data_IF_426805891381
#
_entry.id   IF_426805891381
#
_cell.length_a   1.000
_cell.length_b   1.000
_cell.length_c   1.000
_cell.angle_alpha   90.00
_cell.angle_beta   90.00
_cell.angle_gamma   90.00
#
_symmetry.space_group_name_H-M   'P 1'
#
loop_
_entity.id
_entity.type
_entity.pdbx_description
1 polymer ?
#
# COMPACT_ATOMS: atom_id res chain seq x y z
N UNK A 1 -25.26 -7.43 15.43
CA UNK A 1 -24.04 -6.98 15.16
C UNK A 1 -24.16 -6.60 14.05
N UNK A 2 -24.12 -5.10 13.24
CA UNK A 2 -24.01 -4.30 12.36
C UNK A 2 -22.45 -4.18 11.73
N UNK A 3 -22.73 -5.22 10.87
CA UNK A 3 -21.06 -4.82 10.01
C UNK A 3 -21.25 -3.59 9.11
N UNK A 4 -20.54 -2.71 9.14
CA UNK A 4 -21.06 -1.10 8.59
C UNK A 4 -19.97 -2.25 6.83
N UNK A 5 -20.95 -2.18 6.33
CA UNK A 5 -20.51 -2.28 4.99
C UNK A 5 -19.84 -1.02 4.19
N UNK A 6 -18.57 -0.48 4.25
CA UNK A 6 -18.21 0.78 3.71
C UNK A 6 -18.98 0.95 2.59
N UNK A 7 -19.07 2.15 2.49
CA UNK A 7 -19.32 2.80 0.96
C UNK A 7 -18.22 2.67 -0.23
N UNK A 8 -18.32 2.11 -1.01
CA UNK A 8 -17.19 2.52 -2.26
C UNK A 8 -18.75 2.95 -3.45
N UNK A 9 -17.82 4.79 -3.81
CA UNK A 9 -18.35 5.57 -4.63
C UNK A 9 -17.00 5.20 -5.88
N UNK A 10 -17.38 5.27 -6.70
CA UNK A 10 -16.37 5.94 -7.91
C UNK A 10 -17.35 6.36 -9.60
N UNK A 11 -16.41 6.63 -10.15
CA UNK A 11 -16.33 6.98 -11.12
C UNK A 11 -15.50 6.60 -12.17
N UNK A 12 -15.70 6.31 -13.13
CA UNK A 12 -15.23 5.87 -14.60
C UNK A 12 -15.30 6.66 -15.60
N UNK A 13 -14.53 7.26 -16.57
CA UNK A 13 -14.62 7.10 -18.03
C UNK A 13 -13.42 6.54 -19.13
N UNK A 14 -14.12 6.27 -20.22
CA UNK A 14 -12.72 5.34 -20.72
C UNK A 14 -13.33 5.12 -22.15
N UNK A 15 -12.57 5.35 -23.08
CA UNK A 15 -12.34 4.80 -24.69
C UNK A 15 -11.02 3.89 -24.88
N UNK A 16 -11.88 3.06 -25.59
CA UNK A 16 -10.90 1.89 -26.30
C UNK A 16 -11.39 1.03 -27.23
N UNK A 17 -10.57 0.17 -28.01
CA UNK A 17 -10.72 -0.15 -29.12
C UNK A 17 -10.00 -1.75 -29.52
N UNK A 18 -10.59 -2.53 -29.30
CA UNK A 18 -10.25 -3.59 -29.62
C UNK A 18 -11.20 -4.89 -30.12
N UNK A 19 -11.35 -5.96 -30.57
CA UNK A 19 -11.88 -7.24 -30.88
C UNK A 19 -12.14 -8.18 -29.38
N UNK A 20 -11.54 -7.97 -28.47
CA UNK A 20 -11.39 -8.72 -27.49
C UNK A 20 -11.58 -7.39 -26.01
N UNK A 21 -12.24 -8.10 -24.75
CA UNK A 21 -11.65 -7.25 -23.78
C UNK A 21 -10.19 -6.44 -23.10
N UNK A 22 -9.26 -7.83 -23.49
CA UNK A 22 -7.98 -7.19 -23.21
C UNK A 22 -7.01 -6.37 -24.17
N UNK A 23 -8.00 -6.45 -25.45
CA UNK A 23 -7.54 -5.40 -26.63
C UNK A 23 -8.11 -3.86 -26.53
N UNK A 24 -9.45 -4.02 -26.37
CA UNK A 24 -10.10 -2.58 -25.48
C UNK A 24 -9.33 -2.10 -24.23
N UNK A 25 -9.09 -2.58 -23.27
CA UNK A 25 -8.15 -2.33 -22.16
C UNK A 25 -6.96 -2.16 -22.44
N UNK A 26 -6.16 -2.87 -22.97
CA UNK A 26 -4.59 -2.01 -23.58
C UNK A 26 -4.37 -1.30 -24.52
N UNK A 27 -5.49 -1.05 -25.30
CA UNK A 27 -5.40 0.20 -26.01
C UNK A 27 -6.74 1.35 -25.66
N UNK A 28 -7.00 1.30 -24.44
CA UNK A 28 -7.63 2.25 -23.51
C UNK A 28 -7.22 3.83 -23.37
N UNK A 29 -8.01 4.82 -23.10
CA UNK A 29 -7.84 6.02 -22.77
C UNK A 29 -8.54 6.63 -21.80
N UNK A 30 -8.65 6.65 -20.85
CA UNK A 30 -9.46 7.91 -20.05
C UNK A 30 -9.00 7.59 -18.42
N UNK A 31 -10.27 7.87 -17.92
CA UNK A 31 -10.16 7.76 -16.02
C UNK A 31 -10.85 7.23 -15.15
N UNK A 32 -10.15 6.81 -13.88
CA UNK A 32 -10.80 5.86 -12.90
C UNK A 32 -10.52 6.57 -11.56
N UNK A 33 -11.74 7.22 -11.33
CA UNK A 33 -11.80 7.40 -9.07
C UNK A 33 -12.88 6.41 -8.90
N UNK A 34 -12.00 5.97 -7.45
CA UNK A 34 -12.60 5.04 -6.45
C UNK A 34 -12.38 6.04 -5.34
N UNK A 35 -13.42 5.97 -4.56
CA UNK A 35 -13.97 6.37 -2.97
C UNK A 35 -14.30 5.72 -1.97
N UNK A 36 -13.52 5.02 -1.06
CA UNK A 36 -14.15 3.97 -0.08
C UNK A 36 -14.28 4.89 1.12
N UNK A 37 -15.23 5.10 1.74
CA UNK A 37 -15.26 5.57 3.01
C UNK A 37 -15.61 4.22 4.26
N UNK A 38 -15.40 4.10 5.94
CA UNK A 38 -15.62 2.94 6.43
C UNK A 38 -15.20 1.69 6.11
N UNK A 39 -14.30 1.10 5.82
CA UNK A 39 -14.45 -0.08 5.47
C UNK A 39 -13.31 -1.33 6.55
N UNK A 40 -13.81 -2.46 6.72
CA UNK A 40 -12.81 -3.39 7.42
C UNK A 40 -12.14 -4.35 6.48
N UNK A 41 -10.82 -4.10 6.73
CA UNK A 41 -9.80 -5.09 6.32
C UNK A 41 -9.44 -6.12 6.56
N UNK A 42 -9.38 -7.48 6.50
CA UNK A 42 -8.43 -8.34 7.53
C UNK A 42 -7.19 -7.93 7.11
N UNK A 43 -6.73 -7.98 8.56
CA UNK A 43 -5.38 -7.57 9.16
C UNK A 43 -4.25 -8.49 8.57
N UNK A 44 -4.79 -9.71 7.92
CA UNK A 44 -3.85 -10.67 7.10
C UNK A 44 -3.64 -10.13 6.10
N UNK A 45 -4.19 -9.58 5.41
CA UNK A 45 -3.93 -9.08 4.04
C UNK A 45 -3.31 -7.58 4.07
N UNK A 46 -3.42 -6.94 5.08
CA UNK A 46 -2.50 -5.42 5.40
C UNK A 46 -1.13 -5.83 6.00
N UNK A 47 -0.81 -7.23 6.36
CA UNK A 47 0.24 -7.57 6.98
C UNK A 47 1.38 -8.25 5.65
N UNK A 48 0.69 -8.94 4.70
CA UNK A 48 1.03 -9.24 3.77
C UNK A 48 1.49 -8.30 2.73
N UNK A 49 0.76 -6.59 2.99
CA UNK A 49 1.18 -5.32 2.30
C UNK A 49 1.88 -4.67 3.02
N UNK A 50 2.67 -5.03 4.40
CA UNK A 50 3.30 -4.41 5.37
C UNK A 50 4.76 -5.17 5.51
N UNK A 51 4.79 -6.37 5.09
CA UNK A 51 5.73 -7.58 4.77
C UNK A 51 6.64 -7.16 6.30
N UNK A 52 6.04 -7.30 7.14
CA UNK A 52 5.91 -7.33 8.40
C UNK A 52 5.79 -8.81 9.18
N UNK A 53 6.57 -9.48 8.97
CA UNK A 53 6.53 -11.06 9.18
C UNK A 53 7.05 -11.72 10.79
N UNK A 54 7.77 -10.74 11.32
CA UNK A 54 7.25 -10.93 12.78
C UNK A 54 5.63 -10.89 13.57
N UNK A 55 4.75 -10.17 13.02
CA UNK A 55 3.54 -10.07 13.65
C UNK A 55 2.40 -11.02 12.51
N UNK A 56 2.90 -11.55 11.64
CA UNK A 56 2.44 -12.41 10.66
C UNK A 56 2.41 -13.78 11.26
N UNK A 57 3.78 -14.18 11.68
CA UNK A 57 3.55 -15.52 12.48
C UNK A 57 2.95 -15.16 13.64
N UNK A 58 3.40 -14.19 14.65
CA UNK A 58 2.26 -13.85 16.10
C UNK A 58 0.65 -13.93 15.20
N UNK A 59 0.57 -13.75 14.77
CA UNK A 59 -0.85 -13.48 14.37
C UNK A 59 -1.64 -14.86 13.86
N UNK A 60 -0.81 -15.61 13.07
CA UNK A 60 -0.73 -17.51 12.80
C UNK A 60 -1.13 -18.09 14.06
N UNK A 61 -0.62 -17.32 15.09
CA UNK A 61 -0.23 -18.36 16.69
C UNK A 61 -1.21 -17.36 17.47
N UNK A 62 -1.96 -16.73 17.70
CA UNK A 62 -2.96 -15.63 18.71
C UNK A 62 -3.64 -14.74 18.27
N UNK A 63 -4.25 -15.06 17.17
CA UNK A 63 -5.86 -15.24 16.39
C UNK A 63 -6.05 -13.60 15.71
N UNK A 64 -6.76 -13.44 14.40
CA UNK A 64 -6.90 -12.84 13.72
C UNK A 64 -7.75 -11.44 14.91
N UNK A 65 -7.23 -10.20 14.12
CA UNK A 65 -8.08 -9.05 14.42
C UNK A 65 -8.01 -8.36 13.56
N UNK A 66 -9.18 -7.66 12.88
CA UNK A 66 -9.80 -7.11 11.68
C UNK A 66 -8.75 -5.76 11.61
N UNK A 67 -8.45 -5.05 10.66
CA UNK A 67 -8.06 -3.40 10.55
C UNK A 67 -9.14 -2.86 9.63
N UNK A 68 -9.24 -1.85 10.35
CA UNK A 68 -10.26 -0.60 10.19
C UNK A 68 -9.68 0.09 9.38
N UNK A 69 -9.95 0.49 8.24
CA UNK A 69 -9.77 1.35 6.98
C UNK A 69 -10.76 2.49 6.96
N UNK A 70 -10.19 3.53 7.57
CA UNK A 70 -10.90 4.85 7.45
C UNK A 70 -11.43 5.48 6.32
N UNK A 71 -10.24 5.41 5.12
CA UNK A 71 -10.84 5.64 3.80
C UNK A 71 -9.84 4.91 2.58
N UNK A 72 -10.45 4.53 1.96
CA UNK A 72 -9.57 4.17 0.25
C UNK A 72 -9.65 5.38 -0.88
N UNK A 73 -8.55 5.79 -1.77
CA UNK A 73 -8.76 6.48 -2.81
C UNK A 73 -8.01 6.19 -3.57
N UNK A 74 -8.20 6.35 -5.03
CA UNK A 74 -7.79 5.86 -6.57
C UNK A 74 -8.64 6.87 -7.35
N UNK A 75 -7.10 7.70 -7.74
CA UNK A 75 -7.07 8.10 -9.21
C UNK A 75 -6.67 8.15 -10.25
N UNK A 76 -6.63 7.26 -11.14
CA UNK A 76 -6.23 6.61 -11.92
C UNK A 76 -6.28 7.64 -13.34
N UNK A 77 -5.37 7.92 -13.99
CA UNK A 77 -4.97 8.04 -15.32
C UNK A 77 -5.10 7.01 -16.28
N UNK A 78 -5.13 6.51 -17.24
CA UNK A 78 -5.40 5.49 -18.02
C UNK A 78 -4.58 5.94 -19.81
N UNK A 79 -3.41 5.62 -20.18
CA UNK A 79 -3.16 6.31 -21.31
C UNK A 79 -2.88 4.87 -22.06
N UNK A 80 -3.26 4.66 -22.99
CA UNK A 80 -2.93 3.56 -23.92
C UNK A 80 -3.01 1.95 -23.22
N UNK A 81 -3.59 2.00 -22.08
CA UNK A 81 -3.69 0.64 -21.55
C UNK A 81 -3.13 1.01 -20.19
N UNK A 82 -2.24 1.87 -20.04
CA UNK A 82 -1.26 2.02 -18.71
C UNK A 82 -2.12 2.71 -17.55
N UNK A 83 -2.76 2.30 -16.59
CA UNK A 83 -2.76 2.87 -15.57
C UNK A 83 -1.97 3.42 -15.07
N UNK A 84 -2.22 4.88 -14.49
CA UNK A 84 -0.97 5.29 -13.66
C UNK A 84 -1.96 5.87 -12.10
N UNK A 85 -1.66 5.92 -11.26
CA UNK A 85 -2.28 6.73 -10.36
C UNK A 85 -1.54 8.27 -9.88
N UNK A 86 -2.82 9.14 -9.99
CA UNK A 86 -2.78 10.80 -9.45
C UNK A 86 -2.74 10.59 -7.76
N UNK A 87 -3.04 9.72 -7.40
CA UNK A 87 -3.75 9.23 -6.24
C UNK A 87 -4.16 7.78 -5.96
N UNK A 88 -3.08 7.30 -5.16
CA UNK A 88 -3.45 5.89 -4.68
C UNK A 88 -3.30 5.53 -2.80
N UNK A 89 -4.23 6.09 -2.26
CA UNK A 89 -3.81 5.39 -0.72
C UNK A 89 -5.22 4.92 -0.14
N UNK A 90 -3.91 4.54 1.13
CA UNK A 90 -5.27 3.96 1.96
C UNK A 90 -4.94 4.17 3.55
N UNK A 91 -5.97 4.63 4.07
CA UNK A 91 -5.78 5.60 5.49
C UNK A 91 -6.60 4.24 6.06
N UNK A 92 -5.83 4.30 7.37
CA UNK A 92 -5.90 2.69 7.87
C UNK A 92 -5.75 3.17 9.62
N UNK A 93 -6.55 2.95 10.79
CA UNK A 93 -6.15 3.10 11.80
C UNK A 93 -4.84 2.99 12.60
N UNK A 94 -4.15 2.19 11.63
CA UNK A 94 -2.47 2.02 11.70
C UNK A 94 -1.55 2.44 11.18
N UNK A 95 -1.67 2.97 9.84
CA UNK A 95 -1.15 3.23 8.61
C UNK A 95 -1.74 3.96 7.76
N UNK A 96 -1.00 4.97 7.20
CA UNK A 96 -1.51 6.09 6.03
C UNK A 96 -0.53 4.69 5.14
N UNK A 97 -0.97 4.58 4.11
CA UNK A 97 -0.64 3.20 2.62
C UNK A 97 -0.56 4.24 1.46
N UNK A 98 0.20 4.45 0.88
CA UNK A 98 0.68 5.22 -0.62
C UNK A 98 1.04 3.96 -1.48
N UNK A 99 0.69 4.13 -2.73
CA UNK A 99 0.95 3.22 -3.89
C UNK A 99 0.82 4.12 -5.18
N UNK A 100 2.05 3.60 -5.56
CA UNK A 100 2.40 4.55 -6.75
C UNK A 100 3.28 3.43 -7.76
N UNK A 101 3.31 3.79 -9.08
CA UNK A 101 4.09 2.50 -10.44
C UNK A 101 3.25 2.97 -11.23
N UNK A 102 3.11 1.80 -12.32
CA UNK A 102 2.07 1.43 -12.95
C UNK A 102 1.18 0.29 -13.19
N UNK A 103 0.36 -0.39 -13.76
CA UNK A 103 -0.72 -1.28 -14.52
C UNK A 103 -0.59 -0.77 -15.73
N UNK A 104 0.01 -1.79 -16.29
CA UNK A 104 -0.27 -1.99 -17.79
C UNK A 104 -1.12 -3.15 -18.80
N UNK A 105 -2.39 -2.58 -18.92
CA UNK A 105 -3.14 -3.81 -19.50
C UNK A 105 -2.82 -4.12 -20.74
N UNK A 106 -1.97 -3.16 -21.56
CA UNK A 106 -1.33 -3.17 -22.91
C UNK A 106 -0.35 -4.64 -22.91
N UNK A 107 0.53 -4.76 -21.86
CA UNK A 107 1.40 -5.90 -21.36
C UNK A 107 1.51 -6.61 -20.49
N UNK A 108 -0.01 -6.71 -19.95
CA UNK A 108 -0.06 -7.42 -18.86
C UNK A 108 0.49 -7.12 -17.36
N UNK A 109 1.51 -6.28 -16.92
CA UNK A 109 2.16 -5.70 -16.62
C UNK A 109 1.75 -5.22 -15.27
N UNK A 110 2.57 -5.39 -14.07
CA UNK A 110 2.38 -4.18 -12.75
C UNK A 110 4.16 -4.12 -12.43
N UNK A 111 3.99 -2.95 -11.93
CA UNK A 111 5.43 -2.41 -11.50
C UNK A 111 4.80 -1.04 -10.42
N UNK A 112 4.12 -1.82 -9.35
CA UNK A 112 3.61 -1.35 -7.80
C UNK A 112 4.88 -0.76 -7.13
N UNK A 113 4.66 0.24 -6.34
CA UNK A 113 5.39 0.54 -4.94
C UNK A 113 4.28 0.82 -4.04
N UNK A 114 4.62 0.23 -2.70
CA UNK A 114 3.65 0.54 -1.69
C UNK A 114 4.59 0.65 -0.69
N UNK A 115 4.08 2.38 -0.10
CA UNK A 115 5.02 2.60 1.09
C UNK A 115 3.87 3.22 2.41
N UNK A 116 4.10 1.96 3.54
CA UNK A 116 3.03 1.92 4.67
C UNK A 116 3.96 3.12 5.04
N UNK A 117 3.51 4.31 5.70
CA UNK A 117 3.51 5.29 6.95
C UNK A 117 2.81 4.89 8.43
N UNK A 118 3.68 4.68 8.89
CA UNK A 118 2.72 3.75 10.46
C UNK A 118 2.05 4.95 11.29
N UNK A 119 1.40 5.09 11.98
CA UNK A 119 0.57 5.92 13.00
C UNK A 119 1.12 5.59 14.18
N UNK A 120 1.62 6.33 15.04
CA UNK A 120 2.50 5.62 16.60
C UNK A 120 3.76 5.42 16.22
N UNK A 121 4.17 5.32 17.76
CA UNK A 121 5.82 4.44 18.06
C UNK A 121 5.31 2.91 17.87
N UNK A 122 5.94 2.28 16.47
CA UNK A 122 6.64 1.02 16.37
C UNK A 122 7.48 0.54 17.17
N UNK A 123 7.79 -0.55 18.11
CA UNK A 123 9.08 -1.48 18.34
C UNK A 123 9.34 -2.06 17.01
N UNK A 124 8.68 -2.86 16.10
CA UNK A 124 9.40 -3.75 15.17
C UNK A 124 8.57 -3.10 14.16
N UNK A 125 9.57 -2.15 12.95
CA UNK A 125 8.59 -1.62 11.61
C UNK A 125 9.34 -1.75 10.39
N UNK A 126 9.62 -2.75 9.85
CA UNK A 126 10.33 -2.25 8.10
C UNK A 126 10.36 -1.56 7.75
N UNK A 127 9.56 -0.75 7.82
CA UNK A 127 9.49 0.61 6.85
C UNK A 127 9.97 0.41 5.63
N UNK A 128 9.98 -0.21 4.82
CA UNK A 128 10.68 -0.42 3.48
C UNK A 128 9.62 -0.89 2.27
N UNK A 129 9.41 0.28 1.48
CA UNK A 129 8.78 0.52 0.69
C UNK A 129 8.48 -1.18 -0.19
N UNK A 130 7.03 -1.82 -0.02
CA UNK A 130 6.94 -3.36 -0.75
C UNK A 130 7.02 -2.90 -2.39
N UNK A 131 7.25 -3.81 -3.08
CA UNK A 131 6.99 -3.59 -4.56
C UNK A 131 5.70 -4.76 -4.79
N UNK A 132 4.82 -4.53 -5.82
CA UNK A 132 4.30 -5.44 -6.38
C UNK A 132 4.70 -5.67 -8.12
N UNK A 133 4.96 -6.83 -8.64
CA UNK A 133 5.55 -6.92 -9.84
C UNK A 133 4.99 -7.75 -10.62
N UNK A 134 5.66 -8.14 -11.98
CA UNK A 134 5.18 -9.24 -12.97
C UNK A 134 3.65 -9.32 -13.37
N UNK A 135 3.58 -10.16 -13.52
CA UNK A 135 2.24 -10.20 -15.17
C UNK A 135 1.16 -9.80 -13.67
N UNK A 136 0.08 -9.64 -14.35
CA UNK A 136 -1.30 -9.70 -13.92
C UNK A 136 -1.70 -11.33 -13.46
N UNK A 137 -1.24 -12.37 -13.86
CA UNK A 137 -1.63 -13.42 -13.52
C UNK A 137 -0.54 -14.28 -12.50
N UNK A 138 0.82 -13.57 -12.72
CA UNK A 138 1.63 -13.79 -11.51
C UNK A 138 2.42 -13.06 -10.88
N UNK A 139 1.45 -12.06 -10.05
CA UNK A 139 2.33 -11.08 -9.30
C UNK A 139 3.11 -11.44 -8.20
N UNK A 140 4.20 -10.56 -8.53
CA UNK A 140 4.77 -11.16 -7.45
C UNK A 140 5.55 -9.36 -6.81
N UNK A 141 5.07 -10.09 -4.76
CA UNK A 141 5.26 -9.01 -4.08
C UNK A 141 6.59 -9.39 -3.70
N UNK A 142 7.24 -8.30 -2.55
CA UNK A 142 8.70 -8.53 -2.15
C UNK A 142 8.76 -7.10 -1.58
N UNK A 143 9.63 -7.29 -0.46
CA UNK A 143 10.39 -5.80 0.23
C UNK A 143 11.20 -5.07 -0.71
N UNK A 144 11.85 -3.89 -1.06
CA UNK A 144 12.85 -3.42 -1.43
C UNK A 144 13.92 -3.44 -0.07
N UNK A 145 14.92 -4.55 -0.65
CA UNK A 145 16.15 -4.93 0.30
C UNK A 145 16.95 -3.39 0.49
N UNK A 146 17.07 -2.42 -0.34
CA UNK A 146 17.62 -1.32 -0.67
C UNK A 146 17.62 -0.85 1.36
N UNK A 147 16.86 -0.02 1.90
CA UNK A 147 16.59 0.39 2.70
C UNK A 147 16.13 -0.72 4.24
N UNK A 148 16.04 -1.61 3.69
CA UNK A 148 16.49 -2.70 4.82
C UNK A 148 18.15 -2.99 5.32
N UNK A 149 18.67 -3.22 4.76
CA UNK A 149 20.50 -3.64 3.85
C UNK A 149 21.46 -2.03 4.80
N UNK A 150 20.64 -1.28 4.42
CA UNK A 150 20.77 0.33 4.82
C UNK A 150 20.51 -0.01 6.59
N UNK A 151 19.64 -0.14 7.23
CA UNK A 151 19.50 0.13 8.69
C UNK A 151 19.68 -1.24 9.02
N UNK A 152 20.37 -2.34 8.43
CA UNK A 152 21.20 -3.89 9.08
C UNK A 152 22.47 -2.84 9.72
N UNK A 153 22.97 -2.50 8.34
CA UNK A 153 24.54 -1.54 8.36
C UNK A 153 24.30 -0.99 9.79
N UNK A 154 23.37 -0.06 9.64
CA UNK A 154 23.29 0.71 10.51
C UNK A 154 23.27 0.09 12.17
N UNK A 155 22.35 -0.98 12.01
CA UNK A 155 22.36 -1.12 13.40
C UNK A 155 23.18 -2.38 14.26
N UNK A 156 23.91 -3.00 12.82
CA UNK A 156 25.15 -4.04 13.22
C UNK A 156 26.40 -2.66 13.76
N UNK A 157 26.90 -1.52 13.34
CA UNK A 157 27.72 -0.33 13.54
C UNK A 157 27.12 -0.02 15.30
N UNK A 158 25.49 0.27 15.47
CA UNK A 158 25.16 0.33 16.68
C UNK A 158 25.64 -0.50 17.89
N UNK A 159 25.41 -1.91 17.51
CA UNK A 159 25.86 -3.15 18.30
C UNK A 159 26.37 -3.48 18.39
N UNK A 160 27.89 -3.35 17.76
CA UNK A 160 29.14 -3.44 17.86
C UNK A 160 30.13 -2.51 18.64
N UNK A 161 29.72 -1.00 18.47
CA UNK A 161 30.87 0.51 18.51
C UNK A 161 29.90 0.67 19.76
N UNK A 162 28.25 0.29 20.62
CA UNK A 162 27.80 0.99 21.54
C UNK A 162 27.06 0.56 22.13
N UNK A 163 26.60 -0.53 22.18
CA UNK A 163 26.04 -1.54 22.89
C UNK A 163 24.70 -2.59 21.95
N UNK A 164 25.11 -3.87 22.33
CA UNK A 164 24.20 -4.78 21.73
C UNK A 164 22.48 -3.71 21.78
N UNK A 165 22.13 -3.62 22.75
CA UNK A 165 20.84 -2.78 22.93
C UNK A 165 20.38 -1.62 21.82
N UNK A 166 21.75 -1.14 21.51
CA UNK A 166 21.93 0.07 20.70
C UNK A 166 21.34 0.03 19.26
N UNK A 167 21.34 -1.55 19.07
CA UNK A 167 21.02 -2.00 17.79
C UNK A 167 19.25 -1.42 17.64
N UNK A 168 18.44 -1.64 18.60
CA UNK A 168 16.91 -1.49 18.43
C UNK A 168 17.03 0.11 17.92
N UNK A 169 17.92 0.79 18.32
CA UNK A 169 17.67 2.39 18.10
C UNK A 169 17.24 2.66 16.21
N UNK A 170 17.93 1.49 15.39
CA UNK A 170 18.08 1.76 14.00
C UNK A 170 16.29 1.16 13.85
N UNK A 171 15.71 0.09 14.72
CA UNK A 171 14.43 -0.09 13.92
C UNK A 171 13.51 0.42 14.89
N UNK A 172 13.51 1.45 15.87
CA UNK A 172 12.73 2.46 16.47
C UNK A 172 12.94 3.69 15.84
N UNK A 173 11.30 3.87 15.09
CA UNK A 173 10.40 4.88 14.04
C UNK A 173 9.83 5.77 15.09
N UNK A 174 10.07 6.85 15.21
CA UNK A 174 9.15 8.11 15.54
C UNK A 174 8.42 8.20 14.36
N UNK A 175 6.82 8.20 14.62
CA UNK A 175 5.74 8.71 13.81
C UNK A 175 4.96 9.76 14.10
N UNK A 176 5.15 10.66 12.77
CA UNK A 176 5.00 12.32 13.07
C UNK A 176 3.70 12.29 11.95
N UNK A 177 2.43 11.52 11.50
CA UNK A 177 1.29 11.01 11.04
C UNK A 177 0.14 11.27 11.79
N UNK A 178 -0.81 12.60 11.77
CA UNK A 178 -1.92 12.49 12.17
C UNK A 178 -2.90 11.86 11.95
N UNK A 179 -3.58 11.51 12.94
CA UNK A 179 -4.18 10.50 12.76
C UNK A 179 -5.45 10.36 12.04
N UNK A 180 -5.79 10.97 10.86
CA UNK A 180 -7.09 10.89 10.09
C UNK A 180 -6.72 11.39 8.50
N UNK A 181 -6.82 11.02 7.63
CA UNK A 181 -6.15 11.86 6.48
C UNK A 181 -6.84 11.31 5.27
N UNK A 182 -8.23 11.27 5.30
CA UNK A 182 -9.35 10.94 5.01
C UNK A 182 -9.85 13.02 4.08
N UNK A 183 -9.45 13.85 5.05
CA UNK A 183 -10.20 14.96 4.38
C UNK A 183 -9.05 15.41 3.55
N UNK A 184 -8.00 15.30 3.66
CA UNK A 184 -7.10 15.38 2.66
C UNK A 184 -7.00 14.89 1.57
N UNK A 185 -7.07 13.44 1.24
CA UNK A 185 -6.95 12.32 0.73
C UNK A 185 -8.53 13.02 -0.53
N UNK A 186 -10.44 13.11 -0.04
CA UNK A 186 -10.91 13.81 -0.80
C UNK A 186 -10.94 14.84 -1.13
N UNK A 187 -10.03 16.15 -0.58
CA UNK A 187 -9.63 17.07 -1.30
C UNK A 187 -8.82 17.07 -2.64
N UNK A 188 -7.98 16.24 -2.17
CA UNK A 188 -6.92 15.81 -3.53
C UNK A 188 -8.21 15.59 -5.00
N UNK A 189 -8.79 14.35 -4.44
CA UNK A 189 -10.07 13.96 -5.29
C UNK A 189 -10.55 14.83 -6.32
N UNK A 190 -10.91 15.76 -5.85
CA UNK A 190 -12.30 16.82 -6.38
C UNK A 190 -11.37 17.80 -6.99
N UNK A 191 -9.85 18.00 -7.44
CA UNK A 191 -8.93 18.19 -8.23
C UNK A 191 -8.89 17.10 -9.54
#
# INVERSE_FOLDING_TARGET
MQNPLGELNGDADGRGTGNSVAALLGNSNGNLKLLMNDGLISRNLMEIVGLNVGNYIVGQIFGDDEVRVNCAAANLNIANGVARPQIFAFDTENALINVTGTASFASEQLDLTIDPESKGIRIITLRSPLYVRGTFKNPQAGVKPGPLIARGAVATALATLVTPAAALLALISPSEGEANQCRTILTQMKQ
#
